data_IF_189915450831
#
_entry.id   IF_189915450831
#
_cell.length_a   1.000
_cell.length_b   1.000
_cell.length_c   1.000
_cell.angle_alpha   90.00
_cell.angle_beta   90.00
_cell.angle_gamma   90.00
#
_symmetry.space_group_name_H-M   'P 1'
#
loop_
_entity.id
_entity.type
_entity.pdbx_description
1 polymer ?
#
# COMPACT_ATOMS: atom_id res chain seq x y z
N UNK A 1 17.30 56.12 15.05
CA UNK A 1 16.44 55.49 16.59
C UNK A 1 17.17 54.32 16.64
N UNK A 2 18.42 54.16 17.26
CA UNK A 2 19.09 52.61 17.61
C UNK A 2 18.95 52.35 18.87
N UNK A 3 18.19 51.28 18.87
CA UNK A 3 17.68 50.55 20.42
C UNK A 3 19.02 49.51 20.43
N UNK A 4 20.08 48.92 20.90
CA UNK A 4 20.54 48.00 21.10
C UNK A 4 20.79 47.95 22.77
N UNK A 5 21.04 47.06 23.53
CA UNK A 5 21.46 46.59 24.96
C UNK A 5 20.89 45.60 25.40
N UNK A 6 21.61 44.40 26.36
CA UNK A 6 22.64 43.92 26.21
C UNK A 6 22.59 42.47 26.52
N UNK A 7 23.10 41.40 26.08
CA UNK A 7 23.70 39.98 26.50
C UNK A 7 23.73 39.68 27.65
N UNK A 8 22.69 39.19 28.24
CA UNK A 8 23.18 38.00 29.67
C UNK A 8 24.30 36.87 29.64
N UNK A 9 25.18 36.86 30.01
CA UNK A 9 25.98 35.54 30.27
C UNK A 9 25.68 34.66 31.34
N UNK A 10 25.74 33.25 30.46
CA UNK A 10 25.24 32.23 31.48
C UNK A 10 26.53 31.42 31.24
N UNK A 11 27.37 30.88 32.37
CA UNK A 11 28.54 30.42 32.33
C UNK A 11 28.78 28.86 32.14
N UNK A 12 29.44 28.75 31.61
CA UNK A 12 29.92 27.49 30.87
C UNK A 12 30.94 26.54 32.06
N UNK A 13 30.62 25.78 32.76
CA UNK A 13 30.70 24.75 33.26
C UNK A 13 31.21 23.43 32.13
N UNK A 14 32.88 22.95 32.35
CA UNK A 14 33.10 21.83 31.53
C UNK A 14 32.94 20.41 32.84
N UNK A 15 32.80 19.98 31.77
CA UNK A 15 32.87 18.18 32.70
C UNK A 15 32.82 17.51 31.26
N UNK A 16 34.03 16.13 31.97
CA UNK A 16 34.94 15.74 31.35
C UNK A 16 33.98 14.59 31.30
N UNK A 17 34.17 13.71 30.10
CA UNK A 17 33.42 12.45 29.69
C UNK A 17 34.01 11.53 30.76
N UNK A 18 32.89 10.99 31.24
CA UNK A 18 33.56 9.45 32.17
C UNK A 18 33.21 8.12 31.02
N UNK A 19 33.62 7.70 30.89
CA UNK A 19 33.79 6.22 29.95
C UNK A 19 33.06 5.28 30.98
N UNK A 20 32.05 4.69 30.69
CA UNK A 20 31.15 3.31 31.29
C UNK A 20 31.03 2.14 30.23
N UNK A 21 31.70 1.30 30.30
CA UNK A 21 31.85 -0.14 29.88
C UNK A 21 30.04 -0.79 30.67
N UNK A 22 29.54 -1.43 29.56
CA UNK A 22 28.63 -2.40 30.46
C UNK A 22 28.76 -3.32 29.19
N UNK A 23 28.87 -4.67 30.39
CA UNK A 23 29.06 -6.32 30.13
C UNK A 23 27.46 -6.47 30.01
N UNK A 24 27.71 -7.66 28.76
CA UNK A 24 26.15 -8.03 28.39
C UNK A 24 25.93 -9.11 30.31
N UNK A 25 24.71 -9.45 30.00
CA UNK A 25 23.83 -10.12 30.75
C UNK A 25 22.49 -10.75 30.17
N UNK A 26 22.82 -11.79 29.24
CA UNK A 26 20.80 -12.77 29.19
C UNK A 26 21.12 -13.33 30.30
N UNK A 27 19.83 -13.15 30.44
CA UNK A 27 19.30 -14.29 31.57
C UNK A 27 18.50 -15.18 30.93
N UNK A 28 19.35 -16.66 31.35
CA UNK A 28 18.07 -17.64 30.37
C UNK A 28 17.56 -18.21 31.82
N UNK A 29 17.00 -18.66 31.89
CA UNK A 29 15.86 -18.99 33.27
C UNK A 29 15.74 -20.32 32.20
N UNK A 30 16.44 -21.63 32.76
CA UNK A 30 16.26 -22.61 32.65
C UNK A 30 15.68 -22.87 33.72
N UNK A 31 14.10 -23.69 34.52
CA UNK A 31 13.92 -24.14 35.83
C UNK A 31 13.44 -25.24 35.38
N UNK A 32 14.50 -26.30 36.16
CA UNK A 32 14.98 -27.47 36.08
C UNK A 32 13.59 -28.51 37.09
N UNK A 33 12.87 -29.21 36.39
CA UNK A 33 11.93 -29.85 37.41
C UNK A 33 12.73 -31.09 38.60
N UNK A 34 12.46 -30.64 39.53
CA UNK A 34 13.12 -31.65 40.97
C UNK A 34 11.61 -31.97 41.60
N UNK A 35 11.09 -33.04 41.40
CA UNK A 35 9.76 -33.79 42.24
C UNK A 35 10.57 -34.08 43.22
N UNK A 36 9.64 -33.16 44.46
CA UNK A 36 9.96 -34.00 45.61
C UNK A 36 8.21 -33.97 46.28
N UNK A 37 7.86 -35.07 46.39
CA UNK A 37 6.65 -35.95 46.98
C UNK A 37 6.31 -35.71 48.63
N UNK A 38 5.45 -34.60 48.59
CA UNK A 38 5.07 -34.28 49.92
C UNK A 38 3.60 -34.66 50.09
N UNK A 39 3.30 -35.26 51.01
CA UNK A 39 1.42 -35.67 51.31
C UNK A 39 0.49 -34.88 51.89
N UNK A 40 -0.54 -34.45 51.22
CA UNK A 40 -1.73 -34.57 51.71
C UNK A 40 -2.38 -33.47 52.17
N UNK A 41 -3.00 -33.03 51.99
CA UNK A 41 -3.76 -31.60 52.23
C UNK A 41 -5.08 -31.71 50.79
N UNK A 42 -5.95 -32.78 50.52
CA UNK A 42 -6.80 -32.54 49.51
C UNK A 42 -8.08 -31.32 50.01
N UNK A 43 -7.17 -30.09 49.81
CA UNK A 43 -8.68 -29.27 49.90
C UNK A 43 -9.19 -29.02 48.32
N UNK A 44 -10.37 -29.97 48.58
CA UNK A 44 -11.15 -29.96 47.59
C UNK A 44 -12.03 -28.45 47.10
N UNK A 45 -10.97 -28.14 46.15
CA UNK A 45 -11.54 -27.26 44.83
C UNK A 45 -12.81 -28.11 44.13
N UNK A 46 -13.60 -28.04 44.49
CA UNK A 46 -15.07 -28.17 44.17
C UNK A 46 -15.28 -27.06 42.44
N UNK A 47 -14.50 -28.10 41.36
CA UNK A 47 -14.69 -27.31 39.89
C UNK A 47 -16.65 -26.87 40.65
N UNK A 48 -16.59 -25.72 40.27
CA UNK A 48 -18.22 -25.39 40.55
C UNK A 48 -18.74 -25.88 39.44
N UNK A 49 -19.21 -26.77 39.10
CA UNK A 49 -20.31 -27.41 37.79
C UNK A 49 -21.12 -25.64 37.04
N UNK A 50 -21.03 -25.26 36.46
CA UNK A 50 -21.48 -24.25 35.64
C UNK A 50 -22.84 -25.04 35.34
N UNK A 51 -24.03 -24.75 36.35
CA UNK A 51 -25.13 -24.98 35.95
C UNK A 51 -25.95 -24.48 34.85
N UNK A 52 -25.80 -25.33 34.23
CA UNK A 52 -26.55 -24.88 32.38
C UNK A 52 -28.16 -24.21 32.92
N UNK A 53 -27.94 -22.93 33.30
CA UNK A 53 -29.09 -22.17 32.95
C UNK A 53 -30.12 -22.17 32.21
N UNK A 54 -30.92 -21.61 32.03
CA UNK A 54 -32.59 -22.25 31.57
C UNK A 54 -32.09 -21.96 29.86
N UNK A 55 -32.26 -22.98 28.99
CA UNK A 55 -32.40 -22.58 27.51
C UNK A 55 -32.41 -21.36 27.50
N UNK A 56 -31.98 -20.41 26.21
CA UNK A 56 -32.54 -18.94 25.56
C UNK A 56 -33.96 -19.07 25.15
N UNK A 57 -35.06 -19.63 24.81
CA UNK A 57 -35.97 -19.99 24.22
C UNK A 57 -36.34 -18.24 24.00
N UNK A 58 -36.85 -17.53 24.68
CA UNK A 58 -37.31 -16.26 25.31
C UNK A 58 -36.19 -15.05 25.04
N UNK A 59 -35.11 -15.51 24.81
CA UNK A 59 -34.01 -14.24 24.29
C UNK A 59 -34.06 -13.79 22.83
N UNK A 60 -34.08 -12.23 22.75
CA UNK A 60 -34.26 -11.79 21.25
C UNK A 60 -32.61 -11.75 20.79
N UNK A 61 -32.52 -11.06 19.57
CA UNK A 61 -31.43 -11.34 18.74
C UNK A 61 -29.81 -10.38 18.91
N UNK A 62 -28.91 -10.76 18.28
CA UNK A 62 -27.92 -9.57 17.94
C UNK A 62 -27.58 -9.78 16.54
N UNK A 63 -27.87 -8.64 15.62
CA UNK A 63 -27.81 -7.98 14.42
C UNK A 63 -26.00 -7.12 14.50
N UNK A 64 -25.02 -8.19 14.18
CA UNK A 64 -23.88 -7.56 13.76
C UNK A 64 -23.48 -7.11 12.48
N UNK A 65 -23.73 -5.65 11.95
CA UNK A 65 -22.62 -5.24 10.48
C UNK A 65 -21.10 -5.01 11.14
N UNK A 66 -20.17 -5.87 10.04
CA UNK A 66 -18.45 -5.44 10.52
C UNK A 66 -18.76 -4.67 8.89
N UNK A 67 -17.80 -3.86 9.13
CA UNK A 67 -17.50 -3.20 7.88
C UNK A 67 -16.07 -2.91 7.92
N UNK A 68 -15.45 -2.53 6.60
CA UNK A 68 -14.08 -2.03 6.02
C UNK A 68 -14.03 -0.49 6.24
N UNK A 69 -13.32 0.03 7.52
CA UNK A 69 -13.33 1.00 8.38
C UNK A 69 -12.00 1.67 7.20
N UNK A 70 -12.11 2.60 6.88
CA UNK A 70 -10.74 3.40 6.08
C UNK A 70 -10.28 4.92 6.59
N UNK A 71 -10.79 4.88 8.11
CA UNK A 71 -10.68 6.39 9.00
C UNK A 71 -10.41 6.09 10.53
N UNK A 72 -9.57 6.94 10.75
CA UNK A 72 -9.72 6.87 12.76
C UNK A 72 -10.80 7.31 13.26
N UNK A 73 -12.03 7.83 12.68
CA UNK A 73 -13.10 8.65 13.20
C UNK A 73 -13.62 7.54 14.05
N UNK A 74 -14.23 6.37 14.70
CA UNK A 74 -14.61 5.81 15.32
C UNK A 74 -16.23 5.57 14.60
N UNK A 75 -16.95 6.48 13.93
CA UNK A 75 -18.20 6.45 13.19
C UNK A 75 -18.17 5.77 11.99
N UNK A 76 -19.40 5.01 11.86
CA UNK A 76 -19.96 4.34 10.79
C UNK A 76 -20.20 5.53 9.80
N UNK A 77 -19.27 5.43 8.74
CA UNK A 77 -20.24 6.04 7.53
C UNK A 77 -20.13 5.53 5.71
N UNK A 78 -21.47 4.88 5.83
CA UNK A 78 -22.09 3.91 5.08
C UNK A 78 -21.25 3.73 3.21
N UNK A 79 -21.33 5.47 3.16
CA UNK A 79 -20.85 5.59 1.40
C UNK A 79 -19.35 5.54 1.50
N UNK A 80 -18.49 5.06 2.59
CA UNK A 80 -16.56 5.08 2.48
C UNK A 80 -16.50 3.74 3.24
N UNK A 81 -17.45 3.04 3.96
CA UNK A 81 -17.19 1.98 5.11
C UNK A 81 -17.75 0.92 4.63
N UNK A 82 -17.85 0.15 3.40
CA UNK A 82 -18.72 -0.74 2.86
C UNK A 82 -18.31 -2.14 3.86
N UNK A 83 -19.41 -2.80 3.73
CA UNK A 83 -19.80 -3.98 4.90
C UNK A 83 -18.95 -5.01 4.03
N UNK A 84 -18.27 -5.84 4.98
CA UNK A 84 -17.36 -7.40 4.57
C UNK A 84 -18.00 -7.94 4.71
N UNK A 85 -17.90 -9.37 4.10
CA UNK A 85 -18.82 -10.01 3.47
C UNK A 85 -18.19 -11.61 3.98
N UNK A 86 -19.05 -12.28 4.55
CA UNK A 86 -18.02 -13.83 4.96
C UNK A 86 -17.25 -13.48 5.97
N UNK A 87 -17.31 -12.83 6.96
CA UNK A 87 -16.56 -12.77 7.97
C UNK A 87 -17.34 -13.82 9.50
N UNK A 88 -16.78 -14.37 10.04
CA UNK A 88 -17.75 -15.28 11.03
C UNK A 88 -17.50 -13.93 12.02
N UNK A 89 -18.65 -14.40 12.90
CA UNK A 89 -19.25 -13.99 14.27
C UNK A 89 -19.92 -15.09 15.26
N UNK A 90 -19.38 -14.79 16.64
CA UNK A 90 -19.36 -15.80 17.34
C UNK A 90 -20.55 -14.97 18.52
N UNK A 91 -21.30 -15.92 19.00
CA UNK A 91 -21.90 -15.53 20.13
C UNK A 91 -21.81 -17.01 21.54
N UNK A 92 -21.55 -16.48 22.24
CA UNK A 92 -21.10 -16.95 23.45
C UNK A 92 -21.60 -16.91 24.70
N UNK A 93 -22.73 -17.65 25.06
CA UNK A 93 -22.70 -17.55 26.53
C UNK A 93 -21.95 -18.28 28.33
N UNK A 94 -22.26 -17.42 29.32
CA UNK A 94 -21.26 -17.69 30.26
C UNK A 94 -20.76 -19.22 30.89
N UNK A 95 -21.65 -20.27 29.98
CA UNK A 95 -21.48 -21.64 30.25
C UNK A 95 -20.13 -22.10 29.15
N UNK A 96 -20.11 -21.07 27.87
CA UNK A 96 -18.95 -21.59 27.02
C UNK A 96 -19.59 -22.20 26.28
N UNK A 97 -20.73 -22.35 25.87
CA UNK A 97 -21.46 -22.86 24.61
C UNK A 97 -21.58 -21.58 23.72
N UNK A 98 -21.31 -22.22 22.22
CA UNK A 98 -20.77 -21.08 21.16
C UNK A 98 -22.32 -21.29 19.99
N UNK A 99 -22.50 -20.51 19.46
CA UNK A 99 -23.35 -20.40 17.87
C UNK A 99 -22.62 -19.72 17.18
N UNK A 100 -22.27 -20.47 16.22
CA UNK A 100 -21.26 -18.89 14.71
C UNK A 100 -22.18 -18.54 13.74
N UNK A 101 -22.36 -17.23 12.97
CA UNK A 101 -22.92 -17.11 11.67
C UNK A 101 -21.62 -16.40 10.71
N UNK A 102 -22.03 -16.14 9.35
CA UNK A 102 -21.20 -15.50 8.97
C UNK A 102 -21.91 -14.56 7.80
N UNK A 103 -21.29 -13.38 8.07
CA UNK A 103 -21.85 -12.04 7.28
C UNK A 103 -21.98 -11.81 5.99
N UNK A 104 -23.32 -11.56 5.12
CA UNK A 104 -23.89 -11.56 4.07
C UNK A 104 -22.96 -10.31 3.45
N UNK A 105 -23.65 -10.23 2.19
CA UNK A 105 -23.12 -9.19 1.28
C UNK A 105 -22.54 -7.77 1.70
N UNK A 106 -23.54 -7.29 2.06
CA UNK A 106 -23.82 -6.01 2.95
C UNK A 106 -23.06 -5.91 4.25
N UNK A 107 -22.67 -6.67 4.69
CA UNK A 107 -21.64 -7.26 5.67
C UNK A 107 -22.18 -7.39 7.09
N UNK A 108 -23.90 -7.78 6.98
CA UNK A 108 -24.46 -8.06 8.44
C UNK A 108 -24.52 -9.91 8.77
N UNK A 109 -24.50 -9.96 10.25
CA UNK A 109 -25.34 -11.30 10.61
C UNK A 109 -26.36 -10.96 11.35
N UNK A 110 -26.92 -11.83 11.57
CA UNK A 110 -28.28 -12.17 12.66
C UNK A 110 -28.17 -13.54 13.57
N UNK A 111 -27.99 -13.46 14.74
CA UNK A 111 -27.83 -14.49 15.77
C UNK A 111 -28.74 -14.29 16.60
N UNK A 112 -29.21 -15.76 16.84
CA UNK A 112 -30.58 -15.76 17.83
C UNK A 112 -30.11 -17.17 18.55
N UNK A 113 -30.38 -16.53 20.33
CA UNK A 113 -29.86 -17.93 21.19
C UNK A 113 -31.14 -18.81 21.23
N UNK A 114 -32.35 -18.33 20.51
CA UNK A 114 -33.79 -19.12 20.65
C UNK A 114 -33.18 -20.82 19.91
N UNK A 115 -33.79 -22.11 20.33
CA UNK A 115 -33.36 -23.09 19.46
C UNK A 115 -32.32 -23.16 19.57
N UNK A 116 -31.09 -22.70 20.00
CA UNK A 116 -29.65 -23.35 20.36
C UNK A 116 -29.50 -23.76 21.84
N UNK A 117 -28.23 -24.35 21.44
CA UNK A 117 -27.68 -24.87 22.79
C UNK A 117 -27.60 -23.97 23.87
N UNK A 118 -27.37 -22.43 23.60
CA UNK A 118 -26.94 -21.02 24.13
C UNK A 118 -28.24 -21.35 25.39
N UNK A 119 -27.61 -20.74 26.51
CA UNK A 119 -28.43 -20.31 27.40
C UNK A 119 -27.97 -19.15 28.29
N UNK A 120 -28.90 -18.39 28.79
CA UNK A 120 -28.76 -16.87 29.41
C UNK A 120 -29.64 -16.05 29.23
N UNK A 121 -28.99 -14.62 28.79
CA UNK A 121 -29.32 -13.52 28.39
C UNK A 121 -28.54 -12.65 28.14
N UNK A 122 -27.24 -12.90 28.85
CA UNK A 122 -25.72 -11.93 28.42
C UNK A 122 -25.46 -12.64 27.62
N UNK A 123 -24.40 -12.26 26.58
CA UNK A 123 -23.61 -12.82 25.46
C UNK A 123 -22.41 -12.21 25.38
N UNK A 124 -20.79 -12.58 24.96
CA UNK A 124 -20.02 -12.40 24.28
C UNK A 124 -20.25 -12.43 23.20
N UNK A 125 -20.04 -11.23 22.02
CA UNK A 125 -20.21 -11.58 20.81
C UNK A 125 -18.88 -11.33 20.08
N UNK A 126 -18.29 -12.00 19.60
CA UNK A 126 -16.80 -12.03 18.83
C UNK A 126 -16.81 -11.72 17.57
N UNK A 127 -16.57 -11.23 16.75
CA UNK A 127 -16.17 -10.85 15.40
C UNK A 127 -14.69 -11.19 14.70
N UNK A 128 -14.52 -12.36 14.28
CA UNK A 128 -13.17 -12.91 14.05
C UNK A 128 -12.46 -12.43 12.92
N UNK A 129 -11.36 -12.04 13.12
CA UNK A 129 -10.64 -10.71 11.53
C UNK A 129 -10.03 -12.27 10.86
N UNK A 130 -10.96 -11.73 9.59
CA UNK A 130 -10.71 -12.59 8.68
C UNK A 130 -9.09 -13.04 7.88
N UNK A 131 -8.39 -12.34 8.02
CA UNK A 131 -7.09 -11.72 7.82
C UNK A 131 -6.47 -11.30 8.98
N UNK A 132 -5.75 -12.32 9.89
CA UNK A 132 -5.13 -11.19 10.75
C UNK A 132 -3.88 -10.76 10.58
N UNK A 133 -2.81 -10.69 9.34
CA UNK A 133 -2.01 -10.74 8.85
C UNK A 133 -1.87 -9.10 8.23
N UNK A 134 -3.03 -8.45 7.85
CA UNK A 134 -3.31 -7.28 7.49
C UNK A 134 -4.00 -6.75 8.02
N UNK A 135 -5.60 -7.42 8.41
CA UNK A 135 -6.82 -6.53 8.88
C UNK A 135 -6.76 -6.62 10.34
N UNK A 136 -6.53 -4.76 10.72
CA UNK A 136 -6.30 -4.67 12.26
C UNK A 136 -8.53 -4.17 12.63
N UNK A 137 -8.43 -4.53 14.22
CA UNK A 137 -10.08 -4.17 15.06
C UNK A 137 -9.69 -2.80 14.38
N UNK A 138 -11.00 -1.86 13.80
CA UNK A 138 -10.90 -0.67 13.57
C UNK A 138 -10.95 -0.08 14.96
N UNK A 139 -10.58 1.69 15.14
CA UNK A 139 -11.22 2.10 16.12
C UNK A 139 -12.71 2.09 16.25
N UNK A 140 -12.73 2.10 17.78
CA UNK A 140 -13.96 2.02 17.98
C UNK A 140 -14.61 3.22 18.66
N UNK A 141 -16.06 3.76 18.43
CA UNK A 141 -16.40 4.60 19.75
C UNK A 141 -16.48 4.24 20.49
N UNK A 142 -16.24 5.57 21.84
CA UNK A 142 -15.55 5.38 23.05
C UNK A 142 -17.28 4.88 23.97
N UNK A 143 -18.29 5.56 23.72
CA UNK A 143 -19.28 4.78 23.81
C UNK A 143 -19.93 3.50 23.30
N UNK A 144 -19.35 2.96 22.76
CA UNK A 144 -19.48 1.39 22.25
C UNK A 144 -20.79 0.86 21.93
N UNK A 145 -21.81 0.05 22.35
CA UNK A 145 -23.66 0.10 22.36
C UNK A 145 -24.13 1.54 22.76
N UNK A 146 -23.93 2.32 23.41
CA UNK A 146 -24.63 3.32 23.51
C UNK A 146 -24.89 4.44 22.10
N UNK A 147 -24.33 4.46 21.27
CA UNK A 147 -24.40 5.18 20.06
C UNK A 147 -24.96 4.32 19.39
N UNK A 148 -24.68 2.78 19.09
CA UNK A 148 -25.09 1.58 18.07
C UNK A 148 -26.76 2.20 17.40
N UNK A 149 -26.68 1.52 15.95
CA UNK A 149 -25.37 1.34 15.12
C UNK A 149 -24.74 2.06 14.33
N UNK A 150 -24.67 3.35 14.86
CA UNK A 150 -24.36 4.71 13.90
C UNK A 150 -23.01 5.07 13.68
N UNK A 151 -22.17 4.31 15.16
CA UNK A 151 -20.89 4.29 15.65
C UNK A 151 -20.00 3.10 15.38
N UNK A 152 -18.81 2.87 15.13
CA UNK A 152 -18.29 1.56 15.72
C UNK A 152 -18.19 1.25 17.02
N UNK A 153 -18.48 -0.44 17.28
CA UNK A 153 -18.49 -0.73 18.92
C UNK A 153 -16.71 -1.43 18.24
N UNK A 154 -16.61 -1.89 19.13
CA UNK A 154 -15.19 -3.18 19.85
C UNK A 154 -15.62 -4.46 18.63
N UNK A 155 -15.04 -5.31 17.82
CA UNK A 155 -14.79 -6.45 17.29
C UNK A 155 -15.10 -7.48 18.59
N UNK A 156 -14.82 -6.96 20.04
CA UNK A 156 -15.65 -8.08 21.03
C UNK A 156 -16.55 -7.23 21.78
N UNK A 157 -18.19 -7.65 21.91
CA UNK A 157 -18.99 -6.74 22.66
C UNK A 157 -19.66 -7.90 23.82
N UNK A 158 -20.50 -7.04 24.54
CA UNK A 158 -21.33 -7.97 25.60
C UNK A 158 -22.64 -7.27 25.48
N UNK A 159 -23.36 -8.21 25.09
CA UNK A 159 -25.25 -7.69 24.74
C UNK A 159 -26.09 -8.24 25.74
N UNK A 160 -26.79 -7.67 26.13
CA UNK A 160 -28.07 -8.26 27.09
C UNK A 160 -29.39 -8.23 26.10
N UNK A 161 -29.43 -9.87 25.65
CA UNK A 161 -30.79 -10.03 24.51
C UNK A 161 -31.91 -10.49 25.65
N UNK A 162 -31.79 -10.34 27.54
CA UNK A 162 -32.72 -10.95 27.84
C UNK A 162 -34.14 -10.16 27.37
N UNK A 163 -34.89 -11.04 28.05
CA UNK A 163 -36.61 -10.55 27.64
C UNK A 163 -36.73 -10.01 26.31
N UNK A 164 -36.61 -10.95 25.31
CA UNK A 164 -36.96 -10.43 23.95
C UNK A 164 -36.21 -9.48 23.69
N UNK A 165 -34.82 -8.77 24.04
CA UNK A 165 -34.24 -7.34 23.61
C UNK A 165 -33.80 -8.00 22.37
N UNK A 166 -33.72 -6.82 21.43
CA UNK A 166 -32.65 -7.46 20.30
C UNK A 166 -31.93 -6.01 20.36
N UNK A 167 -30.66 -5.87 19.90
CA UNK A 167 -29.42 -5.61 19.91
C UNK A 167 -28.98 -5.62 18.50
N UNK A 168 -28.58 -4.53 17.73
CA UNK A 168 -27.86 -3.85 16.55
C UNK A 168 -26.69 -2.88 16.75
N UNK A 169 -25.31 -3.73 15.94
CA UNK A 169 -24.44 -2.75 16.27
C UNK A 169 -23.07 -2.73 14.78
N UNK A 170 -23.00 -1.90 14.86
CA UNK A 170 -21.72 -2.08 14.00
C UNK A 170 -20.20 -1.64 14.34
N UNK A 171 -19.48 -2.66 13.86
CA UNK A 171 -18.38 -2.77 13.88
C UNK A 171 -17.17 -3.19 12.65
N UNK A 172 -16.06 -3.07 12.86
CA UNK A 172 -15.05 -2.92 11.38
C UNK A 172 -13.75 -3.58 11.65
N UNK A 173 -12.99 -3.73 10.91
CA UNK A 173 -11.65 -3.93 10.31
C UNK A 173 -11.19 -3.02 9.39
N UNK A 174 -10.07 -2.52 10.16
CA UNK A 174 -9.00 -1.80 9.19
C UNK A 174 -7.85 -2.43 8.29
N UNK A 175 -7.76 -1.61 7.06
CA UNK A 175 -5.88 -2.52 6.57
C UNK A 175 -5.22 -0.72 6.89
N UNK A 176 -3.92 -0.75 7.64
CA UNK A 176 -3.43 0.89 7.90
C UNK A 176 -2.53 1.31 6.09
N UNK A 177 -2.82 0.15 5.40
CA UNK A 177 -2.41 0.56 3.93
C UNK A 177 -3.78 1.97 3.24
N UNK A 178 -4.96 1.37 3.83
CA UNK A 178 -5.83 2.55 3.19
C UNK A 178 -6.13 3.88 4.01
N UNK A 179 -5.27 4.06 5.16
CA UNK A 179 -5.06 5.21 5.97
C UNK A 179 -4.11 6.05 4.82
N UNK A 180 -4.89 7.54 4.68
CA UNK A 180 -4.67 8.60 4.31
C UNK A 180 -4.59 9.78 5.19
N UNK A 181 -3.66 10.63 5.66
CA UNK A 181 -3.78 11.66 6.42
C UNK A 181 -3.86 12.60 5.87
N UNK A 182 -5.13 13.44 6.02
CA UNK A 182 -6.19 14.89 5.34
C UNK A 182 -5.13 15.54 4.61
N UNK A 183 -3.64 15.95 5.00
CA UNK A 183 -3.22 16.48 4.19
C UNK A 183 -1.66 16.25 4.18
N UNK A 184 -1.59 14.99 3.12
CA UNK A 184 -0.38 14.39 2.76
C UNK A 184 0.71 14.83 2.65
N UNK A 185 2.21 14.66 3.05
CA UNK A 185 3.01 14.95 2.05
C UNK A 185 2.70 14.64 0.69
N UNK A 186 2.77 14.98 -0.57
CA UNK A 186 3.07 14.72 -1.69
C UNK A 186 4.34 14.30 -2.77
N UNK A 187 4.84 13.85 -2.97
CA UNK A 187 6.11 13.62 -3.42
C UNK A 187 5.83 13.45 -5.28
N UNK A 188 6.46 14.33 -6.03
CA UNK A 188 6.21 14.24 -7.42
C UNK A 188 7.81 13.87 -8.17
N UNK A 189 7.92 13.46 -9.35
CA UNK A 189 9.15 13.46 -10.35
C UNK A 189 9.02 14.74 -11.24
N UNK A 190 9.91 15.37 -11.42
CA UNK A 190 10.26 16.55 -12.72
C UNK A 190 10.77 16.19 -13.59
N UNK A 191 9.87 16.09 -14.54
CA UNK A 191 10.71 15.65 -16.09
C UNK A 191 10.79 16.88 -16.52
N UNK A 192 11.91 16.96 -17.56
CA UNK A 192 11.97 18.54 -17.99
C UNK A 192 10.46 18.44 -19.57
N UNK A 193 10.15 19.73 -19.97
CA UNK A 193 8.89 19.50 -21.11
C UNK A 193 10.31 20.12 -22.32
N UNK A 194 10.96 20.11 -22.38
CA UNK A 194 11.83 20.08 -23.73
C UNK A 194 13.14 19.18 -23.75
N UNK A 195 13.87 19.81 -24.74
CA UNK A 195 14.87 18.43 -24.94
C UNK A 195 16.40 18.70 -25.22
N UNK A 196 16.42 19.96 -25.11
CA UNK A 196 17.66 20.51 -24.13
C UNK A 196 18.65 19.58 -23.33
N UNK A 197 20.00 19.32 -23.75
CA UNK A 197 20.70 18.68 -22.30
C UNK A 197 20.10 19.99 -21.23
N UNK A 198 20.07 19.03 -19.88
CA UNK A 198 19.00 19.57 -18.19
C UNK A 198 20.35 20.19 -17.79
N UNK A 199 20.02 20.48 -17.21
CA UNK A 199 21.14 21.52 -16.13
C UNK A 199 21.45 20.58 -14.89
N UNK A 200 22.59 20.43 -14.33
CA UNK A 200 23.04 19.75 -13.22
C UNK A 200 22.34 19.79 -11.81
N UNK A 201 21.82 21.54 -12.19
CA UNK A 201 20.72 21.46 -10.46
C UNK A 201 19.45 21.48 -10.88
N UNK A 202 18.74 21.45 -12.12
CA UNK A 202 17.08 21.08 -12.42
C UNK A 202 17.10 19.80 -11.47
N UNK A 203 16.18 20.73 -10.80
CA UNK A 203 14.83 19.32 -9.64
C UNK A 203 14.22 18.37 -10.35
N UNK A 204 14.21 16.87 -9.65
CA UNK A 204 13.82 15.96 -10.77
C UNK A 204 13.16 14.98 -9.97
N UNK A 205 12.88 15.70 -8.07
CA UNK A 205 12.07 14.84 -7.63
C UNK A 205 11.88 15.79 -6.47
N UNK A 206 10.85 16.27 -6.06
CA UNK A 206 10.03 17.25 -4.92
C UNK A 206 8.93 16.87 -4.37
N UNK A 207 8.48 17.57 -3.08
CA UNK A 207 7.76 17.42 -2.43
C UNK A 207 7.08 18.59 -2.38
N UNK A 208 5.35 18.32 -1.72
CA UNK A 208 4.72 19.39 -0.63
C UNK A 208 3.33 18.84 -0.72
N UNK A 209 2.91 19.72 0.56
CA UNK A 209 1.54 19.18 1.41
C UNK A 209 0.74 18.61 0.62
N UNK A 210 -0.63 18.13 0.63
CA UNK A 210 -1.95 17.91 -0.51
C UNK A 210 -2.37 19.40 -0.80
N UNK A 211 -2.67 20.35 0.29
CA UNK A 211 -3.54 21.57 0.90
C UNK A 211 -1.97 22.66 -0.38
N UNK A 212 -1.54 22.42 -0.12
CA UNK A 212 -0.15 23.25 -1.04
C UNK A 212 -1.28 23.89 -2.40
N UNK A 213 -1.66 25.02 -2.44
CA UNK A 213 -2.02 25.56 -3.50
C UNK A 213 -1.16 26.66 -4.38
N UNK A 214 -1.37 26.79 -5.76
CA UNK A 214 -0.67 27.96 -6.97
C UNK A 214 0.73 26.52 -6.86
N UNK A 215 2.01 27.80 -7.87
CA UNK A 215 2.72 27.20 -8.67
C UNK A 215 3.79 27.34 -7.72
N UNK A 216 4.69 25.96 -7.25
CA UNK A 216 6.01 26.19 -6.55
C UNK A 216 5.91 26.19 -4.78
N UNK A 217 4.22 26.25 -4.89
CA UNK A 217 4.02 27.08 -3.35
C UNK A 217 4.44 25.71 -2.62
N UNK A 218 5.00 25.82 -0.85
CA UNK A 218 5.46 25.06 0.01
C UNK A 218 6.29 24.05 -0.76
N UNK A 219 7.08 23.74 -2.07
CA UNK A 219 8.11 22.85 -2.43
C UNK A 219 9.34 22.84 -2.13
N UNK A 220 9.24 21.55 -1.47
CA UNK A 220 10.89 21.29 -1.24
C UNK A 220 11.34 20.21 -2.25
N UNK A 221 12.79 20.65 -3.08
CA UNK A 221 13.49 19.92 -3.72
C UNK A 221 14.18 18.98 -2.87
N UNK A 222 14.24 17.60 -3.23
CA UNK A 222 14.90 16.36 -3.36
C UNK A 222 16.06 16.06 -3.62
N UNK A 223 15.53 15.87 -5.25
CA UNK A 223 16.66 15.60 -5.83
C UNK A 223 17.01 16.42 -6.95
N UNK A 224 18.39 16.01 -7.57
CA UNK A 224 18.42 17.12 -8.92
C UNK A 224 18.57 15.92 -10.14
N UNK A 225 19.07 16.79 -11.16
CA UNK A 225 19.37 15.94 -12.14
C UNK A 225 20.55 15.24 -12.21
N UNK A 226 21.92 16.28 -11.43
CA UNK A 226 23.15 15.15 -11.11
C UNK A 226 23.13 13.89 -10.16
N UNK A 227 21.95 13.98 -9.26
CA UNK A 227 21.56 13.09 -8.31
C UNK A 227 20.96 12.04 -9.08
N UNK A 228 20.00 12.07 -10.15
CA UNK A 228 18.82 10.72 -10.67
C UNK A 228 18.76 10.91 -12.02
N UNK A 229 18.99 12.08 -12.71
CA UNK A 229 18.50 12.23 -14.06
C UNK A 229 16.78 12.23 -13.87
N UNK A 230 16.17 11.78 -14.78
CA UNK A 230 15.20 11.14 -15.16
C UNK A 230 14.60 9.82 -14.27
N UNK A 231 13.19 10.69 -13.37
CA UNK A 231 12.51 9.92 -12.83
C UNK A 231 10.93 9.33 -13.11
N UNK A 232 10.46 8.31 -12.89
CA UNK A 232 9.32 7.65 -12.85
C UNK A 232 9.14 6.62 -12.20
N UNK A 233 7.92 6.50 -11.37
CA UNK A 233 7.23 5.48 -10.46
C UNK A 233 7.98 5.89 -9.33
N UNK A 234 7.08 5.92 -7.77
CA UNK A 234 7.18 6.21 -6.68
C UNK A 234 6.46 5.31 -5.39
N UNK A 235 7.59 4.46 -5.16
CA UNK A 235 6.66 3.66 -3.68
C UNK A 235 7.13 4.54 -2.24
N UNK A 236 6.11 4.48 -1.17
CA UNK A 236 6.49 4.76 0.11
C UNK A 236 6.31 3.97 0.91
N UNK A 237 7.38 3.85 1.71
CA UNK A 237 7.50 2.76 2.98
C UNK A 237 7.17 4.15 4.09
N UNK A 238 5.29 3.71 4.24
CA UNK A 238 5.31 4.04 5.63
C UNK A 238 6.18 3.99 6.98
N UNK A 239 6.38 2.67 6.91
CA UNK A 239 7.30 1.85 8.40
C UNK A 239 8.82 3.04 8.39
N UNK A 240 9.32 3.04 7.35
CA UNK A 240 10.72 3.70 7.38
C UNK A 240 10.54 5.12 6.72
N UNK A 241 9.57 5.68 6.20
CA UNK A 241 9.61 7.15 5.64
C UNK A 241 10.37 6.92 4.83
N UNK A 242 10.62 5.99 3.63
CA UNK A 242 11.49 6.27 2.55
C UNK A 242 10.50 6.68 1.40
N UNK A 243 11.38 7.60 0.30
CA UNK A 243 10.42 7.26 -0.68
C UNK A 243 11.50 6.26 -1.76
N UNK A 244 11.16 5.51 -2.29
CA UNK A 244 11.57 5.28 -3.34
C UNK A 244 11.27 5.78 -4.92
N UNK A 245 12.28 6.01 -6.01
CA UNK A 245 12.06 6.24 -7.34
C UNK A 245 12.74 5.90 -8.27
N UNK A 246 12.36 5.11 -9.14
CA UNK A 246 12.54 4.62 -10.35
C UNK A 246 13.45 5.76 -11.48
N UNK A 247 14.85 5.29 -11.70
CA UNK A 247 15.11 5.24 -13.67
C UNK A 247 13.81 5.22 -14.39
N UNK A 248 13.77 6.18 -15.28
CA UNK A 248 13.22 6.19 -16.73
C UNK A 248 13.04 6.42 -17.79
N UNK A 249 13.10 6.06 -18.77
CA UNK A 249 13.67 6.17 -20.41
C UNK A 249 12.40 7.63 -21.16
N UNK A 250 12.62 8.33 -21.00
CA UNK A 250 12.51 9.68 -21.30
C UNK A 250 13.13 10.50 -22.45
N UNK A 251 12.66 10.72 -23.62
CA UNK A 251 13.24 11.42 -24.75
C UNK A 251 13.32 12.93 -23.99
N UNK A 252 14.56 13.08 -24.24
CA UNK A 252 14.97 14.97 -24.29
C UNK A 252 15.03 14.73 -22.50
N UNK A 253 15.51 13.82 -21.74
CA UNK A 253 15.98 13.72 -20.37
C UNK A 253 16.62 12.35 -19.82
N UNK A 254 18.50 12.64 -19.66
CA UNK A 254 18.96 12.11 -19.49
C UNK A 254 18.78 10.93 -17.95
N UNK A 255 19.35 9.52 -18.32
CA UNK A 255 19.37 9.19 -17.10
C UNK A 255 20.51 9.92 -16.13
N UNK A 256 20.53 9.42 -14.98
CA UNK A 256 21.04 9.94 -13.95
C UNK A 256 22.43 9.00 -13.71
N UNK A 257 23.08 9.60 -13.28
CA UNK A 257 24.57 8.83 -12.97
C UNK A 257 24.93 7.69 -12.68
N UNK A 258 23.71 6.97 -12.02
CA UNK A 258 23.60 5.54 -11.87
C UNK A 258 22.94 4.40 -13.08
N UNK A 259 22.54 5.20 -14.08
CA UNK A 259 21.98 4.44 -15.32
C UNK A 259 20.59 4.34 -15.25
N UNK A 260 20.35 3.34 -16.46
CA UNK A 260 18.88 3.12 -16.53
C UNK A 260 18.20 2.67 -15.86
N UNK A 261 19.20 1.29 -14.87
CA UNK A 261 18.00 0.30 -13.96
C UNK A 261 18.33 1.29 -12.24
N UNK A 262 18.89 2.78 -12.02
CA UNK A 262 18.63 3.22 -10.88
C UNK A 262 17.42 3.22 -10.21
N UNK A 263 17.59 2.76 -8.63
CA UNK A 263 16.53 3.12 -8.07
C UNK A 263 17.06 4.19 -6.65
N UNK A 264 16.75 5.06 -6.67
CA UNK A 264 16.48 5.88 -5.81
C UNK A 264 15.72 5.88 -4.01
N UNK A 265 16.42 5.98 -3.36
CA UNK A 265 15.63 6.37 -1.89
C UNK A 265 16.03 7.77 -1.25
N UNK A 266 15.25 8.11 -1.17
CA UNK A 266 14.92 9.21 -0.19
C UNK A 266 14.76 9.00 1.13
N UNK A 267 15.45 9.77 1.92
CA UNK A 267 15.02 9.83 3.79
C UNK A 267 14.29 10.67 3.98
N UNK A 268 13.29 10.76 4.36
CA UNK A 268 12.09 12.05 4.41
C UNK A 268 12.68 12.62 5.72
N UNK A 269 13.19 12.25 6.77
CA UNK A 269 13.82 12.92 7.90
C UNK A 269 14.97 13.86 7.35
N UNK A 270 15.55 13.27 6.59
CA UNK A 270 16.93 14.39 6.40
C UNK A 270 16.81 15.21 4.85
N UNK A 271 16.19 14.44 4.31
CA UNK A 271 15.50 14.68 2.53
C UNK A 271 16.84 14.30 1.72
N UNK A 272 17.65 13.66 2.27
CA UNK A 272 19.00 12.89 1.37
C UNK A 272 18.73 11.73 0.31
N UNK A 273 18.84 11.92 -0.84
CA UNK A 273 18.59 11.01 -2.04
C UNK A 273 19.93 10.78 -2.04
N UNK A 274 19.71 9.31 -2.00
CA UNK A 274 20.91 8.43 -2.27
C UNK A 274 20.79 6.61 -3.34
N UNK A 275 21.26 6.55 -3.86
CA UNK A 275 21.64 5.29 -4.91
C UNK A 275 21.14 3.81 -3.98
N UNK A 276 19.96 3.52 -4.00
CA UNK A 276 19.60 2.01 -3.41
C UNK A 276 20.13 0.81 -3.77
N UNK A 277 20.10 0.79 -5.86
CA UNK A 277 20.46 -0.46 -6.03
C UNK A 277 20.11 -0.24 -7.49
N UNK A 278 20.63 -1.40 -8.11
CA UNK A 278 20.95 -1.04 -9.55
C UNK A 278 19.86 -2.50 -10.18
N UNK A 279 18.97 -2.01 -11.10
CA UNK A 279 18.00 -3.39 -11.84
C UNK A 279 19.00 -3.54 -12.64
N UNK A 280 19.39 -5.14 -12.91
CA UNK A 280 19.89 -5.90 -14.38
C UNK A 280 18.87 -5.54 -15.56
N UNK A 281 19.86 -5.18 -16.60
CA UNK A 281 19.05 -5.40 -18.18
C UNK A 281 18.71 -4.86 -18.48
N UNK A 282 18.08 -3.36 -17.46
CA UNK A 282 17.53 -2.26 -17.69
C UNK A 282 17.18 -1.40 -19.27
N UNK A 283 18.55 -1.84 -19.91
CA UNK A 283 19.00 -0.85 -21.17
C UNK A 283 20.06 -0.18 -20.47
N UNK A 284 20.19 0.88 -21.19
CA UNK A 284 21.06 2.19 -21.28
C UNK A 284 21.05 2.88 -22.55
N UNK A 285 20.63 2.98 -23.43
CA UNK A 285 20.70 3.80 -24.73
C UNK A 285 21.22 5.13 -23.96
N UNK A 286 22.31 6.03 -25.13
CA UNK A 286 22.78 6.95 -24.33
C UNK A 286 21.84 7.91 -25.91
N UNK A 287 21.70 9.33 -24.65
CA UNK A 287 20.61 10.03 -25.33
C UNK A 287 21.90 11.10 -26.02
N UNK A 288 21.79 11.82 -27.52
CA UNK A 288 22.20 12.58 -28.22
C UNK A 288 21.41 14.08 -28.49
N UNK A 289 21.90 14.54 -27.58
CA UNK A 289 20.61 16.10 -27.07
C UNK A 289 20.97 17.35 -28.70
N UNK A 290 22.15 16.78 -28.98
CA UNK A 290 22.89 17.65 -30.14
C UNK A 290 21.92 17.44 -31.67
N UNK A 291 22.02 16.17 -31.78
CA UNK A 291 21.41 15.25 -33.35
C UNK A 291 19.79 15.75 -32.86
N UNK A 292 18.77 15.64 -34.08
CA UNK A 292 17.24 15.90 -34.24
C UNK A 292 16.35 15.86 -32.76
N UNK A 293 17.27 16.25 -31.46
CA UNK A 293 16.88 16.58 -30.51
C UNK A 293 15.92 15.42 -29.73
N UNK A 294 17.82 14.80 -29.63
CA UNK A 294 17.16 13.18 -29.40
C UNK A 294 16.25 12.02 -29.97
N UNK A 295 15.78 12.48 -31.37
CA UNK A 295 14.72 11.76 -32.00
C UNK A 295 15.17 10.43 -31.62
N UNK A 296 16.26 9.64 -32.22
CA UNK A 296 17.00 8.45 -31.66
C UNK A 296 16.49 7.58 -30.63
N UNK A 297 16.26 8.53 -29.45
CA UNK A 297 16.04 7.51 -28.78
C UNK A 297 13.89 7.20 -28.26
N UNK A 298 13.47 7.48 -29.34
CA UNK A 298 12.27 7.53 -29.32
C UNK A 298 11.66 5.96 -29.50
N UNK A 299 12.01 5.58 -30.37
CA UNK A 299 12.67 3.74 -30.04
C UNK A 299 12.23 3.31 -28.63
N UNK A 300 12.98 4.08 -27.76
CA UNK A 300 13.78 3.19 -26.58
C UNK A 300 12.21 3.34 -25.16
N UNK A 301 12.21 4.55 -25.10
CA UNK A 301 10.64 5.17 -24.61
C UNK A 301 9.77 4.09 -24.32
N UNK A 302 9.53 3.98 -22.86
CA UNK A 302 8.48 2.61 -22.86
C UNK A 302 8.84 1.39 -23.16
N UNK A 303 10.59 0.66 -23.83
CA UNK A 303 10.92 -0.37 -23.73
C UNK A 303 11.82 -0.78 -23.23
N UNK A 304 12.51 0.33 -22.44
CA UNK A 304 14.14 0.00 -21.36
C UNK A 304 13.73 0.95 -20.06
N UNK A 305 14.55 0.26 -19.22
CA UNK A 305 14.98 1.30 -17.68
C UNK A 305 13.53 0.51 -17.40
N UNK A 306 13.06 1.27 -16.00
CA UNK A 306 11.88 0.99 -14.86
C UNK A 306 10.63 2.01 -15.56
N UNK A 307 9.32 0.52 -14.98
CA UNK A 307 8.23 1.10 -15.45
C UNK A 307 7.64 2.13 -14.04
N UNK A 308 7.57 1.22 -12.99
CA UNK A 308 6.79 1.96 -12.01
C UNK A 308 7.56 1.11 -10.40
N UNK A 309 7.89 1.30 -9.39
CA UNK A 309 7.93 0.96 -8.27
C UNK A 309 7.10 1.28 -7.26
N UNK A 310 7.34 -0.43 -6.57
CA UNK A 310 6.07 -0.07 -5.30
C UNK A 310 6.33 -0.68 -4.43
N UNK A 311 5.92 -0.22 -2.91
CA UNK A 311 6.22 -0.68 -1.50
C UNK A 311 4.99 -2.38 -1.10
N UNK A 312 5.45 -2.85 -0.47
CA UNK A 312 4.52 -3.51 0.04
C UNK A 312 4.11 -2.83 1.55
N UNK A 313 2.41 -3.58 1.44
CA UNK A 313 2.07 -2.73 2.54
C UNK A 313 2.17 -2.60 4.02
N UNK A 314 2.99 -3.63 4.53
CA UNK A 314 4.38 -4.14 5.25
C UNK A 314 5.64 -3.70 5.31
N UNK A 315 5.99 -2.87 4.20
CA UNK A 315 7.20 -2.53 4.37
C UNK A 315 8.46 -3.02 3.83
N UNK A 316 8.49 -4.22 4.10
CA UNK A 316 9.51 -5.54 3.44
C UNK A 316 9.82 -5.86 2.41
N UNK A 317 9.19 -5.45 1.18
CA UNK A 317 9.21 -5.64 0.02
C UNK A 317 8.80 -4.58 -1.42
N UNK A 318 10.24 -3.81 -2.20
CA UNK A 318 9.74 -2.94 -2.79
C UNK A 318 9.66 -3.99 -4.17
N UNK A 319 8.71 -3.81 -5.28
CA UNK A 319 8.36 -4.23 -6.29
C UNK A 319 8.59 -3.15 -7.26
N UNK A 320 9.28 -3.74 -8.91
CA UNK A 320 9.67 -3.31 -10.03
C UNK A 320 9.80 -3.88 -11.06
N UNK A 321 9.21 -3.07 -11.75
CA UNK A 321 8.95 -3.32 -13.13
C UNK A 321 10.29 -2.76 -13.95
N UNK A 322 11.12 -3.93 -14.38
CA UNK A 322 11.99 -3.39 -15.58
C UNK A 322 11.20 -4.13 -17.31
N UNK A 323 11.09 -2.12 -18.09
CA UNK A 323 10.70 -2.65 -19.35
C UNK A 323 11.36 -3.31 -20.14
N UNK A 324 12.85 -3.83 -20.16
CA UNK A 324 13.36 -4.43 -20.94
C UNK A 324 13.41 -6.12 -21.08
N UNK A 325 13.09 -6.03 -19.69
CA UNK A 325 13.30 -8.10 -20.15
C UNK A 325 11.62 -7.87 -19.39
N UNK A 326 10.76 -6.63 -19.38
CA UNK A 326 9.57 -7.25 -18.99
C UNK A 326 9.47 -8.18 -17.56
N UNK A 327 9.65 -8.16 -16.47
CA UNK A 327 10.18 -8.77 -15.08
C UNK A 327 9.44 -7.71 -14.28
N UNK A 328 9.15 -8.18 -13.24
CA UNK A 328 8.58 -8.04 -11.93
C UNK A 328 9.97 -8.25 -11.14
N UNK A 329 10.71 -7.54 -10.25
CA UNK A 329 11.66 -7.68 -9.49
C UNK A 329 10.85 -7.49 -8.30
N UNK A 330 11.80 -8.04 -7.05
CA UNK A 330 11.13 -7.77 -5.54
C UNK A 330 12.34 -7.79 -4.58
N UNK A 331 12.69 -6.44 -4.02
CA UNK A 331 13.55 -6.41 -2.85
C UNK A 331 13.27 -6.15 -1.85
N UNK A 332 14.84 -5.88 -1.08
CA UNK A 332 14.34 -6.29 0.32
C UNK A 332 14.22 -4.29 0.76
N UNK A 333 13.26 -3.97 0.89
CA UNK A 333 12.73 -2.76 1.09
C UNK A 333 13.45 -2.36 2.42
N UNK A 334 13.65 -2.86 3.70
CA UNK A 334 14.01 -2.87 5.16
C UNK A 334 15.37 -2.18 5.34
N UNK A 335 16.21 -2.30 4.07
CA UNK A 335 17.51 -2.07 4.23
C UNK A 335 18.21 -0.97 3.68
N UNK A 336 18.68 -0.20 3.55
CA UNK A 336 18.86 1.46 3.29
C UNK A 336 19.58 1.46 1.60
N UNK A 337 20.25 0.05 1.42
CA UNK A 337 20.64 -0.24 0.25
C UNK A 337 20.04 -1.89 -0.40
N UNK A 338 20.05 -2.62 -1.12
CA UNK A 338 20.01 -3.69 -1.75
C UNK A 338 20.89 -3.86 -2.92
N UNK A 339 22.02 -5.32 -2.84
CA UNK A 339 22.92 -5.44 -3.83
C UNK A 339 22.97 -6.44 -4.86
N UNK A 340 21.08 -6.75 -4.63
CA UNK A 340 20.69 -8.18 -5.61
C UNK A 340 18.89 -8.16 -5.16
N UNK A 341 18.20 -8.52 -6.26
CA UNK A 341 17.06 -8.68 -5.99
C UNK A 341 16.68 -9.96 -5.42
N UNK A 342 16.08 -10.14 -4.23
CA UNK A 342 15.36 -11.27 -3.85
C UNK A 342 14.87 -12.41 -4.62
N UNK A 343 14.12 -11.93 -5.78
CA UNK A 343 13.82 -12.68 -7.05
C UNK A 343 13.29 -11.69 -8.43
N UNK A 344 12.96 -12.29 -9.12
CA UNK A 344 12.37 -11.86 -10.29
C UNK A 344 11.61 -13.10 -11.33
N UNK A 345 10.24 -12.39 -11.44
CA UNK A 345 9.51 -12.86 -12.47
C UNK A 345 9.15 -12.24 -13.84
N UNK A 346 9.12 -13.34 -14.81
CA UNK A 346 8.77 -12.91 -15.94
C UNK A 346 7.00 -12.43 -16.53
N UNK A 347 6.80 -11.69 -16.68
CA UNK A 347 5.37 -10.87 -16.30
C UNK A 347 4.57 -11.03 -17.59
N UNK A 348 3.96 -12.10 -17.66
CA UNK A 348 2.54 -12.60 -18.33
C UNK A 348 1.74 -11.71 -19.63
N UNK A 349 2.15 -11.53 -20.49
CA UNK A 349 1.10 -11.19 -21.43
C UNK A 349 -0.24 -11.24 -20.75
N UNK A 350 -1.13 -10.50 -21.25
CA UNK A 350 -2.82 -10.37 -21.24
C UNK A 350 -3.07 -12.22 -21.79
N UNK A 351 -3.96 -12.63 -21.21
CA UNK A 351 -4.84 -13.85 -21.79
C UNK A 351 -5.42 -13.88 -23.32
N UNK A 352 -6.07 -12.73 -23.43
CA UNK A 352 -6.42 -12.33 -24.92
C UNK A 352 -5.05 -11.65 -25.40
N UNK A 353 -3.83 -12.42 -26.33
CA UNK A 353 -3.02 -11.85 -26.76
C UNK A 353 -2.81 -10.55 -27.42
N UNK A 354 -1.58 -10.12 -27.44
CA UNK A 354 -1.56 -8.41 -28.18
C UNK A 354 -1.41 -9.19 -29.87
N UNK A 355 -1.07 -7.88 -30.65
CA UNK A 355 -0.85 -8.37 -31.97
C UNK A 355 0.53 -9.31 -32.17
N UNK A 356 1.44 -8.38 -31.61
CA UNK A 356 2.58 -9.13 -31.28
C UNK A 356 3.06 -9.46 -30.11
N UNK A 357 4.14 -10.65 -29.90
CA UNK A 357 4.23 -10.39 -28.60
C UNK A 357 5.72 -9.22 -27.81
N UNK A 358 6.04 -8.58 -28.48
CA UNK A 358 6.24 -7.38 -28.54
C UNK A 358 5.54 -5.83 -27.93
N UNK A 359 4.47 -6.17 -28.59
CA UNK A 359 3.13 -4.88 -28.62
C UNK A 359 3.50 -5.28 -26.71
N UNK A 360 3.19 -6.01 -26.09
CA UNK A 360 3.18 -6.36 -24.59
C UNK A 360 4.16 -5.36 -23.81
N UNK A 361 3.63 -3.89 -23.05
CA UNK A 361 4.39 -3.19 -22.39
C UNK A 361 3.82 -3.36 -21.05
N UNK A 362 4.19 -3.98 -20.10
CA UNK A 362 3.95 -3.77 -18.60
C UNK A 362 4.83 -2.62 -18.08
N UNK A 363 4.16 -1.91 -17.18
CA UNK A 363 4.51 -0.53 -16.36
C UNK A 363 4.12 -0.59 -14.92
N UNK A 364 2.92 -0.03 -15.30
CA UNK A 364 2.53 -0.15 -13.49
C UNK A 364 2.42 -0.82 -12.70
N UNK A 365 2.12 -0.75 -11.01
CA UNK A 365 2.69 -0.87 -9.82
C UNK A 365 1.18 -0.63 -9.26
N UNK A 366 0.97 -1.34 -8.33
CA UNK A 366 0.14 -1.18 -7.53
C UNK A 366 -0.19 -2.55 -6.64
N UNK A 367 -0.75 -1.62 -4.84
CA UNK A 367 -0.92 -3.00 -3.60
C UNK A 367 -2.10 -2.71 -3.03
N UNK A 368 -2.66 -3.84 -2.69
CA UNK A 368 -3.99 -3.92 -2.62
C UNK A 368 -4.00 -4.87 -1.92
N UNK A 369 -4.23 -5.08 -0.28
CA UNK A 369 -4.64 -6.02 0.81
C UNK A 369 -3.96 -7.07 0.63
N UNK A 370 -2.53 -7.25 0.44
CA UNK A 370 -1.22 -8.33 0.17
C UNK A 370 -1.36 -8.76 -0.93
N UNK A 371 -1.87 -8.01 -1.99
CA UNK A 371 -2.32 -8.43 -3.79
C UNK A 371 -1.32 -7.43 -4.55
N UNK A 372 -0.16 -7.83 -5.26
CA UNK A 372 0.26 -6.83 -6.43
C UNK A 372 -0.26 -7.01 -7.48
N UNK A 373 -0.69 -5.88 -7.67
CA UNK A 373 -1.31 -5.38 -9.61
C UNK A 373 -0.31 -5.18 -10.22
N UNK A 374 -0.03 -5.68 -11.29
CA UNK A 374 1.09 -5.16 -12.41
C UNK A 374 -0.29 -4.82 -13.66
N UNK A 375 0.36 -3.36 -14.26
CA UNK A 375 -0.50 -2.93 -15.18
C UNK A 375 0.41 -2.95 -16.64
N UNK A 376 -0.45 -3.11 -17.48
CA UNK A 376 0.88 -2.71 -18.57
C UNK A 376 -0.83 -2.78 -19.74
N UNK A 377 0.11 -2.14 -20.60
CA UNK A 377 -0.55 -1.84 -22.25
C UNK A 377 -0.43 -2.36 -23.59
N UNK A 378 -0.93 -3.29 -24.23
CA UNK A 378 -1.26 -3.86 -25.50
C UNK A 378 -0.83 -2.39 -26.40
N UNK A 379 -0.03 -1.80 -27.24
CA UNK A 379 0.77 -1.06 -27.58
C UNK A 379 0.15 -0.68 -29.11
N UNK A 380 -0.17 -1.77 -30.13
CA UNK A 380 -0.88 -2.11 -31.27
C UNK A 380 0.56 -1.70 -32.31
N UNK A 381 1.64 -1.57 -31.35
CA UNK A 381 2.89 -0.81 -32.55
C UNK A 381 3.04 -2.29 -33.41
N UNK A 382 3.01 -3.46 -33.86
CA UNK A 382 3.22 -4.14 -34.57
C UNK A 382 2.17 -3.54 -35.60
N UNK A 383 1.17 -3.63 -35.16
CA UNK A 383 0.05 -4.04 -36.14
C UNK A 383 -0.79 -2.42 -36.84
N UNK A 384 -0.51 -1.26 -36.31
CA UNK A 384 -0.82 -0.33 -36.52
C UNK A 384 -2.32 0.50 -36.68
N UNK A 385 -2.83 -0.52 -35.29
CA UNK A 385 -4.67 -0.85 -35.64
C UNK A 385 -4.93 -0.98 -34.22
N UNK A 386 -5.71 0.58 -34.44
CA UNK A 386 -6.35 0.84 -32.89
C UNK A 386 -7.36 -0.05 -32.16
N UNK A 387 -8.05 -0.93 -32.71
CA UNK A 387 -8.31 -2.14 -32.03
C UNK A 387 -7.95 -2.87 -31.48
N UNK A 388 -6.44 -3.13 -31.42
CA UNK A 388 -5.96 -4.01 -31.09
C UNK A 388 -5.00 -3.44 -29.63
N UNK A 389 -5.25 -2.09 -29.32
CA UNK A 389 -4.99 -1.13 -28.33
C UNK A 389 -6.00 -1.46 -27.12
N UNK A 390 -4.77 -1.89 -25.73
CA UNK A 390 -5.90 -2.68 -24.77
C UNK A 390 -4.81 -1.82 -23.40
N UNK A 391 -6.04 -1.95 -22.21
CA UNK A 391 -4.77 -1.75 -21.00
C UNK A 391 -5.44 -2.72 -20.46
N UNK A 392 -4.62 -3.59 -19.70
CA UNK A 392 -4.48 -4.91 -18.99
C UNK A 392 -3.91 -4.70 -17.37
N UNK A 393 -4.66 -5.14 -16.25
CA UNK A 393 -4.33 -5.70 -15.21
C UNK A 393 -4.12 -6.75 -14.50
N UNK A 394 -3.30 -6.89 -13.72
CA UNK A 394 -3.00 -8.47 -13.30
C UNK A 394 -2.65 -8.60 -12.27
N UNK A 395 -2.89 -9.63 -11.43
CA UNK A 395 -2.47 -10.24 -9.82
C UNK A 395 -1.08 -10.59 -10.04
N UNK A 396 -0.40 -10.48 -8.32
CA UNK A 396 0.73 -10.97 -8.36
C UNK A 396 0.71 -11.58 -7.24
N UNK A 397 0.49 -12.74 -6.62
CA UNK A 397 0.74 -13.08 -5.54
C UNK A 397 2.19 -13.38 -4.59
N UNK A 398 2.30 -12.50 -4.03
CA UNK A 398 3.53 -12.53 -3.33
C UNK A 398 3.93 -13.65 -2.31
N UNK A 399 3.26 -14.74 -1.83
CA UNK A 399 3.08 -15.58 -0.93
C UNK A 399 3.41 -16.72 -1.82
N UNK A 400 1.98 -17.10 -2.87
CA UNK A 400 2.68 -18.04 -4.05
C UNK A 400 3.69 -18.14 -4.94
N UNK A 401 4.38 -16.30 -4.98
CA UNK A 401 5.36 -16.00 -5.83
C UNK A 401 5.36 -16.08 -7.18
N UNK A 402 3.81 -15.94 -7.67
CA UNK A 402 2.98 -16.13 -8.98
C UNK A 402 1.83 -15.34 -9.32
N UNK A 403 2.06 -15.12 -10.72
CA UNK A 403 0.94 -14.03 -11.19
C UNK A 403 -0.21 -15.17 -11.60
N UNK A 404 -1.41 -14.11 -11.02
CA UNK A 404 -2.61 -14.76 -11.37
C UNK A 404 -3.84 -13.92 -12.21
N UNK A 405 -5.10 -13.99 -12.40
CA UNK A 405 -5.71 -13.64 -12.80
C UNK A 405 -5.56 -12.24 -13.84
N UNK A 406 -5.83 -11.46 -14.44
CA UNK A 406 -6.02 -10.78 -15.16
C UNK A 406 -7.75 -10.17 -14.42
N UNK A 407 -7.56 -9.32 -13.94
CA UNK A 407 -8.93 -8.36 -13.52
C UNK A 407 -9.06 -6.96 -14.28
N UNK A 408 -8.28 -6.60 -15.19
CA UNK A 408 -8.93 -5.38 -16.15
C UNK A 408 -8.41 -5.92 -16.72
N UNK A 409 -9.09 -5.71 -18.35
CA UNK A 409 -8.55 -5.83 -19.86
C UNK A 409 -9.52 -5.24 -20.42
N UNK A 410 -9.27 -4.11 -21.04
CA UNK A 410 -9.88 -2.58 -21.53
C UNK A 410 -9.53 -2.31 -22.52
N UNK A 411 -10.29 -1.95 -23.78
CA UNK A 411 -10.11 -1.67 -25.35
C UNK A 411 -10.00 0.01 -24.95
N UNK A 412 -8.59 0.69 -25.54
CA UNK A 412 -8.74 2.05 -25.61
C UNK A 412 -9.36 2.44 -26.98
N UNK A 413 -10.91 1.98 -27.02
CA UNK A 413 -11.17 2.56 -28.29
C UNK A 413 -12.34 3.88 -27.81
N UNK A 414 -12.47 4.56 -26.51
CA UNK A 414 -12.95 5.77 -26.36
C UNK A 414 -12.22 6.98 -25.90
N UNK A 415 -13.28 8.28 -26.58
CA UNK A 415 -12.28 9.48 -26.87
C UNK A 415 -11.51 9.98 -25.59
N UNK A 416 -10.36 10.37 -25.71
CA UNK A 416 -9.85 11.48 -24.99
C UNK A 416 -9.79 12.97 -25.22
N UNK A 417 -9.77 13.66 -24.32
CA UNK A 417 -9.51 15.32 -24.47
C UNK A 417 -8.05 15.25 -25.62
N UNK A 418 -8.18 16.50 -26.22
CA UNK A 418 -7.49 16.96 -27.48
C UNK A 418 -6.03 17.55 -26.41
N UNK A 419 -4.85 16.18 -26.53
CA UNK A 419 -3.51 16.62 -25.87
C UNK A 419 -2.35 18.01 -27.04
N UNK A 420 -3.28 18.02 -28.01
CA UNK A 420 -1.82 19.17 -28.31
C UNK A 420 -3.06 19.99 -29.56
N UNK A 421 -2.86 21.72 -29.38
CA UNK A 421 -4.11 22.05 -30.00
C UNK A 421 -2.87 22.84 -31.04
N UNK A 422 -2.11 22.39 -30.94
CA UNK A 422 -1.35 23.36 -32.49
C UNK A 422 -0.55 22.16 -33.26
N UNK A 423 -0.41 20.68 -33.53
CA UNK A 423 -0.17 20.26 -34.39
C UNK A 423 -1.39 19.35 -35.39
N UNK A 424 -1.39 19.05 -36.96
CA UNK A 424 -1.77 18.60 -37.55
C UNK A 424 -2.59 16.97 -36.66
N UNK A 425 -2.23 16.70 -35.48
CA UNK A 425 -2.34 16.14 -34.69
C UNK A 425 -3.15 15.99 -33.25
N UNK A 426 -4.14 16.06 -33.56
CA UNK A 426 -4.93 16.66 -31.96
C UNK A 426 -5.20 15.72 -31.09
N UNK A 427 -4.94 14.49 -31.10
CA UNK A 427 -4.60 13.31 -30.03
C UNK A 427 -5.65 13.16 -28.99
N UNK A 428 -6.87 13.49 -29.98
CA UNK A 428 -8.33 13.52 -29.24
C UNK A 428 -8.69 12.00 -28.95
N UNK A 429 -7.63 10.58 -29.25
CA UNK A 429 -8.01 9.34 -29.26
C UNK A 429 -6.99 8.35 -28.68
N UNK A 430 -6.82 7.22 -28.66
CA UNK A 430 -5.81 6.79 -28.22
C UNK A 430 -5.56 6.09 -29.56
N UNK A 431 -4.15 6.00 -29.87
CA UNK A 431 -3.46 5.76 -30.78
C UNK A 431 -2.40 4.62 -30.73
N UNK A 432 -2.25 3.32 -32.04
CA UNK A 432 -0.99 2.69 -31.61
C UNK A 432 -0.03 3.04 -31.30
N UNK A 433 1.29 3.03 -30.64
CA UNK A 433 2.79 3.20 -30.28
C UNK A 433 2.91 3.21 -31.65
N UNK A 434 4.36 4.69 -32.36
CA UNK A 434 4.96 4.98 -33.30
C UNK A 434 5.87 5.35 -32.54
N UNK A 435 7.49 4.76 -33.29
CA UNK A 435 8.49 5.04 -32.73
C UNK A 435 9.06 6.41 -33.75
N UNK A 436 7.90 6.97 -34.58
CA UNK A 436 8.33 8.11 -35.66
C UNK A 436 6.86 9.03 -35.24
N UNK A 437 7.22 10.39 -35.43
CA UNK A 437 6.63 11.35 -35.41
C UNK A 437 5.17 11.09 -36.74
N UNK A 438 4.28 11.18 -36.26
CA UNK A 438 3.21 10.88 -37.39
C UNK A 438 3.03 12.36 -37.95
N UNK A 439 2.81 12.18 -39.03
CA UNK A 439 2.86 13.34 -40.01
C UNK A 439 1.11 13.33 -40.24
N UNK A 440 0.02 12.68 -40.08
CA UNK A 440 -0.93 12.39 -39.82
C UNK A 440 -1.96 12.26 -38.89
N UNK A 441 -2.79 12.69 -38.46
CA UNK A 441 -3.94 11.40 -37.67
C UNK A 441 -4.39 10.58 -38.47
N UNK A 442 -3.81 9.29 -37.47
CA UNK A 442 -4.28 7.96 -38.14
C UNK A 442 -5.44 6.78 -37.48
#
# INVERSE_FOLDING_TARGET
MTYSVPASRNTGSRRRPRTLSWIRRLAIVTLSLASAAAPGLVGGVTAAQAVAGPRADGDGTVTVRVVRAVDDSGKYTPVLEPGMSGVTVNLTDDAGATISGTTAADGTVTLSPAGSPLAGGKYRVQVMNPKPDLFFSAFADRAGLDNAPGNLSSTEEFVDLSGGKNVSYTTGFWNPGDYCQKNATLVTACIRNDVTPEPATSRTLVSFPYNARGVNNQTTDLATHADTGALYGIGYSKQKKWIFSGATAHRGSAYGPSGAGAIYRTDTKTNATSLFTTVPGAGGTPHDFATDMDLAFAPHVAKESLGDVEVSEDGKDLYVVNLADRKLYRYDATQPTASAPKASYAIPGPDTPCAAAGDWRPYGLGVQDGVVYVGGVCSAESSQQRADLRAVVRTFDPAAEAFGSVVMDQKLDYPRPVTYTVAPCKGDAWFPWSDTIPLKQG
#
